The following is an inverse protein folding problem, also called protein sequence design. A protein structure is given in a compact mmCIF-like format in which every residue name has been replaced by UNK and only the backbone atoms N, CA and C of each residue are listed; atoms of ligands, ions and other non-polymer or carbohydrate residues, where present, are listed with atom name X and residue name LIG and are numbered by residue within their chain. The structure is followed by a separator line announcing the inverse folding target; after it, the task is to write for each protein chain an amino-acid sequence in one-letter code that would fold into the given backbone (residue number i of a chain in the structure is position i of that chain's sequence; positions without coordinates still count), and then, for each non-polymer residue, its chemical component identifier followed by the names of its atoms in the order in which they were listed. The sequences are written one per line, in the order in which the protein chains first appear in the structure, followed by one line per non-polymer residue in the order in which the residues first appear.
data_IF_338314964951
#
_entry.id   IF_338314964951
#
_cell.length_a   1.000
_cell.length_b   1.000
_cell.length_c   1.000
_cell.angle_alpha   90.00
_cell.angle_beta   90.00
_cell.angle_gamma   90.00
#
_symmetry.space_group_name_H-M   'P 1'
#
loop_
_entity.id
_entity.type
_entity.pdbx_description
1 polymer ?
#
# COMPACT_ATOMS: atom_id res chain seq x y z
N UNK A 1 20.15 6.78 -22.36
CA UNK A 1 18.23 6.72 -21.82
C UNK A 1 17.63 5.59 -21.90
N UNK A 2 17.86 4.72 -23.46
CA UNK A 2 16.80 3.64 -23.36
C UNK A 2 17.52 2.64 -22.46
N UNK A 3 19.13 2.40 -22.59
CA UNK A 3 19.07 0.74 -21.76
C UNK A 3 18.83 1.16 -20.12
N UNK A 4 18.90 3.06 -19.61
CA UNK A 4 18.44 3.47 -18.42
C UNK A 4 17.43 3.04 -17.70
N UNK A 5 16.23 3.46 -18.01
CA UNK A 5 15.00 3.55 -18.49
C UNK A 5 14.67 1.80 -18.13
N UNK A 6 15.29 1.06 -19.22
CA UNK A 6 15.48 -0.49 -18.95
C UNK A 6 15.89 -0.53 -17.71
N UNK A 7 16.90 -0.52 -17.60
CA UNK A 7 17.12 -0.72 -16.06
C UNK A 7 16.51 -0.53 -14.53
N UNK A 8 15.97 0.44 -14.90
CA UNK A 8 15.21 1.25 -13.74
C UNK A 8 14.17 0.45 -13.74
N UNK A 9 13.76 0.25 -15.11
CA UNK A 9 12.07 -0.58 -14.74
C UNK A 9 12.27 -1.82 -14.84
N UNK A 10 13.41 -2.52 -15.01
CA UNK A 10 13.78 -3.51 -14.05
C UNK A 10 13.51 -3.68 -12.84
N UNK A 11 14.49 -2.94 -12.47
CA UNK A 11 14.19 -2.51 -10.60
C UNK A 11 13.28 -2.68 -10.20
N UNK A 12 12.56 -1.86 -10.75
CA UNK A 12 10.70 -1.90 -10.77
C UNK A 12 10.09 -2.97 -10.64
N UNK A 13 10.03 -3.58 -11.39
CA UNK A 13 9.98 -4.92 -11.49
C UNK A 13 10.62 -5.76 -11.07
N UNK A 14 11.20 -6.05 -10.50
CA UNK A 14 12.08 -7.22 -9.52
C UNK A 14 11.67 -6.87 -8.33
N UNK A 15 11.23 -5.51 -7.70
CA UNK A 15 10.64 -4.87 -6.77
C UNK A 15 9.01 -5.31 -6.20
N UNK A 16 8.41 -5.64 -7.37
CA UNK A 16 7.03 -6.08 -7.71
C UNK A 16 7.37 -7.20 -7.66
N UNK A 17 8.03 -8.23 -8.39
CA UNK A 17 8.22 -9.59 -7.45
C UNK A 17 8.57 -10.33 -6.23
N UNK A 18 9.72 -9.09 -5.85
CA UNK A 18 10.58 -9.57 -4.20
C UNK A 18 8.76 -9.08 -3.15
N UNK A 19 8.15 -8.36 -3.73
CA UNK A 19 6.62 -8.15 -2.48
C UNK A 19 5.81 -9.27 -3.01
N UNK A 20 5.91 -10.00 -4.43
CA UNK A 20 5.09 -10.68 -4.24
C UNK A 20 5.12 -11.88 -3.82
N UNK A 21 6.46 -12.25 -3.86
CA UNK A 21 7.24 -13.85 -3.23
C UNK A 21 7.41 -13.40 -1.55
N UNK A 22 7.55 -12.52 -1.11
CA UNK A 22 7.68 -11.93 0.32
C UNK A 22 6.13 -12.09 1.20
N UNK A 23 5.08 -11.56 0.18
CA UNK A 23 3.74 -12.31 0.20
C UNK A 23 3.70 -13.51 0.36
N UNK A 24 4.19 -14.27 -0.49
CA UNK A 24 3.61 -15.55 -0.62
C UNK A 24 4.56 -16.17 -0.18
N UNK A 25 5.44 -16.29 0.39
CA UNK A 25 6.56 -16.90 2.08
C UNK A 25 5.37 -16.48 3.01
N UNK A 26 5.32 -15.40 3.55
CA UNK A 26 4.99 -15.05 4.61
C UNK A 26 3.72 -15.50 5.02
N UNK A 27 2.73 -15.55 3.70
CA UNK A 27 1.00 -16.03 3.66
C UNK A 27 1.40 -17.86 3.89
N UNK A 28 1.82 -18.35 3.06
CA UNK A 28 2.33 -19.76 3.26
C UNK A 28 2.63 -20.31 4.56
N UNK A 29 3.76 -19.42 5.08
CA UNK A 29 3.88 -19.88 6.47
C UNK A 29 3.23 -19.64 7.46
N UNK A 30 1.79 -18.66 7.42
CA UNK A 30 1.30 -18.01 8.33
C UNK A 30 0.00 -18.38 7.79
N UNK A 31 -0.34 -19.96 7.21
CA UNK A 31 -1.69 -20.46 6.89
C UNK A 31 -2.54 -20.39 7.53
N UNK A 32 -2.04 -21.01 8.76
CA UNK A 32 -3.15 -21.68 10.00
C UNK A 32 -3.74 -20.19 11.32
N UNK A 33 -2.77 -18.87 10.87
CA UNK A 33 -2.99 -18.55 11.54
C UNK A 33 -3.93 -17.38 10.99
N UNK A 34 -3.68 -17.19 9.48
CA UNK A 34 -4.75 -16.73 8.52
C UNK A 34 -6.21 -16.96 8.52
N UNK A 35 -6.45 -18.27 8.65
CA UNK A 35 -7.79 -18.91 8.58
C UNK A 35 -8.44 -18.54 9.65
N UNK A 36 -7.27 -18.65 11.32
CA UNK A 36 -7.95 -18.04 12.83
C UNK A 36 -8.19 -17.00 12.79
N UNK A 37 -7.79 -15.98 12.15
CA UNK A 37 -8.33 -13.98 12.09
C UNK A 37 -9.55 -13.95 11.51
N UNK A 38 -9.76 -14.80 9.87
CA UNK A 38 -10.64 -14.78 9.28
C UNK A 38 -12.29 -15.47 9.96
N UNK A 39 -12.77 -16.14 11.05
CA UNK A 39 -13.05 -16.30 11.66
C UNK A 39 -13.47 -15.54 13.02
N UNK A 40 -12.25 -14.79 13.73
CA UNK A 40 -12.38 -13.75 15.11
C UNK A 40 -13.07 -12.28 14.44
N UNK A 41 -12.60 -12.14 12.75
CA UNK A 41 -12.88 -11.01 12.50
C UNK A 41 -14.43 -11.07 11.92
N UNK A 42 -15.44 -10.74 12.08
CA UNK A 42 -15.81 -9.28 12.91
C UNK A 42 -17.35 -9.21 13.29
N UNK A 43 -17.51 -8.85 14.40
CA UNK A 43 -18.44 -8.46 14.92
C UNK A 43 -18.75 -6.91 14.94
N UNK A 44 -17.76 -6.17 15.12
CA UNK A 44 -17.77 -4.65 15.00
C UNK A 44 -16.89 -3.72 14.61
N UNK A 45 -17.06 -2.89 13.87
CA UNK A 45 -15.86 -2.20 12.83
C UNK A 45 -14.48 -2.26 13.73
N UNK A 46 -14.11 -2.14 14.93
CA UNK A 46 -13.28 -1.56 15.79
C UNK A 46 -12.46 -3.04 15.58
N UNK A 47 -13.28 -4.30 15.71
CA UNK A 47 -12.33 -5.87 15.78
C UNK A 47 -12.18 -5.31 13.94
N UNK A 48 -13.21 -5.14 13.20
CA UNK A 48 -12.77 -5.08 11.98
C UNK A 48 -11.27 -4.35 11.87
N UNK A 49 -11.05 -3.47 12.15
CA UNK A 49 -9.57 -2.31 11.98
C UNK A 49 -8.73 -3.38 12.82
N UNK A 50 -8.84 -3.87 13.93
CA UNK A 50 -7.72 -4.77 14.23
C UNK A 50 -7.38 -5.79 13.48
N UNK A 51 -8.36 -6.62 13.26
CA UNK A 51 -7.77 -7.66 12.51
C UNK A 51 -7.53 -7.36 10.83
N UNK A 52 -7.98 -6.27 10.08
CA UNK A 52 -7.71 -5.96 9.32
C UNK A 52 -6.13 -5.35 9.29
N UNK A 53 -5.92 -4.79 9.93
CA UNK A 53 -4.46 -4.66 10.26
C UNK A 53 -3.57 -5.64 10.09
N UNK A 54 -3.95 -6.57 11.04
CA UNK A 54 -3.13 -8.05 10.91
C UNK A 54 -3.05 -8.61 9.90
N UNK A 55 -4.62 -9.26 9.17
CA UNK A 55 -4.50 -9.03 8.19
C UNK A 55 -3.54 -9.07 6.49
N UNK A 56 -3.54 -7.69 6.80
CA UNK A 56 -3.30 -7.19 5.68
C UNK A 56 -1.17 -6.93 5.98
N UNK A 57 -0.84 -7.11 7.59
CA UNK A 57 0.34 -7.05 7.95
C UNK A 57 0.68 -8.47 7.37
N UNK A 58 0.28 -9.38 7.64
CA UNK A 58 0.59 -10.89 7.71
C UNK A 58 0.47 -10.78 5.89
N UNK A 59 -0.07 -10.48 5.32
CA UNK A 59 -0.88 -11.19 3.72
C UNK A 59 0.08 -10.08 3.21
N UNK A 60 0.47 -8.79 3.88
CA UNK A 60 1.52 -7.92 2.42
C UNK A 60 0.55 -7.15 1.75
N UNK A 61 -0.93 -7.16 1.86
CA UNK A 61 -1.57 -6.84 0.98
C UNK A 61 -2.71 -5.81 1.32
N UNK A 62 -3.03 -4.38 1.07
CA UNK A 62 -4.31 -3.79 1.69
C UNK A 62 -4.90 -4.46 0.22
N UNK A 63 -4.83 -4.09 -1.11
CA UNK A 63 -5.45 -5.06 -1.92
C UNK A 63 -6.28 -6.23 -1.43
N UNK A 64 -5.85 -7.06 -1.40
CA UNK A 64 -6.14 -8.43 -1.30
C UNK A 64 -6.92 -8.44 -0.24
N UNK A 65 -6.80 -7.87 0.93
CA UNK A 65 -7.99 -7.83 1.63
C UNK A 65 -8.79 -7.08 1.70
N UNK A 66 -8.90 -6.00 1.47
CA UNK A 66 -9.82 -4.84 0.69
C UNK A 66 -10.61 -5.85 -0.50
N UNK A 67 -10.52 -6.29 -1.11
CA UNK A 67 -11.24 -7.05 -2.50
C UNK A 67 -11.92 -8.20 -1.86
N UNK A 68 -10.96 -9.01 -0.23
CA UNK A 68 -11.91 -10.05 -0.13
C UNK A 68 -13.06 -9.42 1.20
N UNK A 69 -12.96 -8.44 1.83
CA UNK A 69 -14.40 -7.67 2.74
C UNK A 69 -15.16 -7.32 1.54
N UNK A 70 -14.84 -6.91 -0.03
CA UNK A 70 -15.69 -6.36 -0.93
C UNK A 70 -16.24 -7.40 -0.93
N UNK A 71 -16.37 -8.80 -1.66
CA UNK A 71 -16.35 -10.09 -1.86
C UNK A 71 -17.44 -10.55 -0.42
N UNK A 72 -16.65 -10.27 0.66
CA UNK A 72 -17.63 -11.32 2.22
C UNK A 72 -18.99 -10.47 2.20
N UNK A 73 -18.46 -8.85 1.72
CA UNK A 73 -20.14 -7.92 1.84
C UNK A 73 -20.99 -8.49 0.92
N UNK A 74 -20.20 -8.75 -0.54
CA UNK A 74 -21.12 -9.06 -1.73
C UNK A 74 -21.77 -10.84 -1.12
N UNK A 75 -21.40 -11.44 -0.79
CA UNK A 75 -21.60 -12.76 -0.17
C UNK A 75 -22.69 -12.29 0.81
N UNK A 76 -22.87 -11.64 1.60
CA UNK A 76 -23.57 -11.81 2.78
C UNK A 76 -22.98 -11.70 3.83
N UNK A 77 -21.97 -12.40 4.07
CA UNK A 77 -20.92 -13.09 5.00
C UNK A 77 -21.02 -11.79 6.45
N UNK A 78 -20.64 -10.80 6.16
CA UNK A 78 -20.00 -9.36 6.62
C UNK A 78 -21.40 -8.37 6.28
N UNK A 79 -21.74 -7.23 6.91
CA UNK A 79 -21.90 -6.34 6.63
C UNK A 79 -21.52 -4.73 6.07
N UNK A 80 -21.36 -4.14 5.32
CA UNK A 80 -21.12 -2.93 4.85
C UNK A 80 -20.66 -2.03 5.82
N UNK A 81 -20.80 -1.84 7.51
CA UNK A 81 -20.55 -0.86 8.49
C UNK A 81 -19.18 -1.58 8.76
N UNK A 82 -19.29 -3.44 8.91
CA UNK A 82 -18.35 -4.29 9.33
C UNK A 82 -17.54 -4.19 8.78
N UNK A 83 -17.47 -4.27 6.83
CA UNK A 83 -16.13 -3.80 6.51
C UNK A 83 -16.01 -2.72 6.54
N UNK A 84 -16.22 -1.44 7.09
CA UNK A 84 -15.49 -0.17 6.88
C UNK A 84 -14.12 -0.43 8.03
N UNK A 85 -14.67 -1.47 8.92
CA UNK A 85 -13.07 -1.45 10.17
C UNK A 85 -11.98 -2.49 9.19
N UNK A 86 -12.48 -2.95 8.29
CA UNK A 86 -11.48 -4.30 7.66
C UNK A 86 -10.26 -3.31 6.43
N UNK A 87 -11.47 -1.92 6.23
CA UNK A 87 -10.53 -1.46 5.20
C UNK A 87 -9.64 -0.51 5.53
N UNK A 88 -9.96 0.24 6.65
CA UNK A 88 -9.80 0.95 7.83
C UNK A 88 -8.04 0.51 7.93
N UNK A 89 -8.26 -1.13 9.03
CA UNK A 89 -7.51 -1.74 9.47
C UNK A 89 -6.05 -2.25 7.89
N UNK A 90 -6.90 -2.31 6.57
CA UNK A 90 -5.71 -2.98 5.77
C UNK A 90 -5.06 -2.07 5.36
N UNK A 91 -5.81 -0.32 5.46
CA UNK A 91 -5.04 0.86 5.24
C UNK A 91 -3.35 0.73 5.81
N UNK A 92 -3.59 0.91 7.22
CA UNK A 92 -2.62 0.92 8.41
C UNK A 92 -1.40 -0.62 8.45
N UNK A 93 -2.52 -1.43 7.83
CA UNK A 93 -1.57 -2.85 7.65
C UNK A 93 -0.40 -2.35 6.53
N UNK A 94 -0.28 -1.98 5.79
CA UNK A 94 0.21 -2.26 4.60
C UNK A 94 1.39 -1.10 4.96
N UNK A 95 1.53 -0.46 6.24
CA UNK A 95 2.87 0.22 6.68
C UNK A 95 3.89 -0.94 7.43
N UNK A 96 2.98 -1.64 7.61
CA UNK A 96 4.66 -2.82 7.76
C UNK A 96 5.39 -3.58 6.19
N UNK A 97 4.39 -3.10 5.53
CA UNK A 97 5.31 -3.54 4.18
C UNK A 97 6.42 -2.40 3.63
N UNK A 98 5.87 -1.23 4.27
CA UNK A 98 6.83 0.11 3.52
C UNK A 98 7.73 0.55 4.54
N UNK A 99 7.44 -0.07 5.55
CA UNK A 99 8.34 0.13 6.90
C UNK A 99 9.49 -1.35 6.70
N UNK A 100 9.46 -2.38 6.61
CA UNK A 100 10.19 -3.42 5.78
C UNK A 100 11.15 -3.37 4.73
N UNK A 101 10.58 -2.15 3.55
CA UNK A 101 11.14 -1.68 2.70
C UNK A 101 12.31 -0.36 3.21
N UNK A 102 12.02 0.22 4.10
CA UNK A 102 12.71 1.79 4.83
C UNK A 102 14.01 0.59 5.40
N UNK A 103 14.23 -0.50 6.00
CA UNK A 103 15.40 -1.41 6.40
C UNK A 103 16.22 -0.87 5.52
N UNK A 104 17.38 -0.10 5.69
CA UNK A 104 18.55 -0.16 4.76
C UNK A 104 19.15 -1.29 5.32
N UNK A 105 19.24 -2.68 4.22
CA UNK A 105 19.33 -3.74 4.09
C UNK A 105 19.62 -4.28 3.00
N UNK A 106 20.27 -3.05 1.82
CA UNK A 106 20.85 -3.43 0.86
C UNK A 106 21.90 -4.53 1.23
N UNK A 107 23.05 -4.50 1.80
CA UNK A 107 24.14 -5.35 1.86
C UNK A 107 23.61 -6.99 2.56
N UNK A 108 22.13 -6.84 2.99
CA UNK A 108 21.47 -8.53 2.99
C UNK A 108 20.57 -9.08 1.51
N UNK A 109 20.86 -8.05 0.63
CA UNK A 109 20.21 -8.58 0.31
C UNK A 109 21.06 -10.30 -1.04
N UNK A 110 22.35 -10.35 -0.97
CA UNK A 110 23.14 -11.11 -1.46
C UNK A 110 23.04 -12.32 -0.72
N UNK A 111 22.82 -12.03 0.95
CA UNK A 111 22.40 -13.34 1.79
C UNK A 111 21.21 -13.60 1.68
N UNK A 112 20.17 -12.82 1.80
CA UNK A 112 19.01 -12.91 1.72
C UNK A 112 18.47 -14.06 0.22
N UNK A 113 19.12 -13.61 -0.67
CA UNK A 113 19.21 -14.19 -2.12
C UNK A 113 18.98 -15.95 -1.98
N UNK A 114 20.41 -15.72 -1.74
CA UNK A 114 21.64 -17.05 -1.65
C UNK A 114 20.87 -17.69 -0.21
N UNK A 115 20.33 -17.48 0.90
CA UNK A 115 19.95 -18.12 1.76
C UNK A 115 18.10 -19.10 1.27
N UNK A 116 17.72 -17.97 0.73
CA UNK A 116 16.47 -18.04 0.44
C UNK A 116 16.32 -19.28 -0.95
N UNK A 117 17.11 -19.20 -1.66
CA UNK A 117 17.71 -20.22 -3.01
C UNK A 117 17.83 -21.80 -2.09
N UNK A 118 18.65 -21.86 -1.06
CA UNK A 118 18.86 -23.51 -0.50
C UNK A 118 17.82 -23.35 0.50
N UNK A 119 16.70 -22.22 1.06
CA UNK A 119 15.86 -22.92 2.07
C UNK A 119 14.73 -23.05 1.03
N UNK A 120 14.25 -22.95 -0.39
CA UNK A 120 13.34 -23.27 -1.41
C UNK A 120 13.26 -24.72 -1.70
N UNK A 121 14.47 -25.09 -1.55
CA UNK A 121 14.65 -26.18 -2.02
C UNK A 121 14.42 -27.78 -0.88
N UNK A 122 14.08 -27.02 0.23
CA UNK A 122 13.75 -27.99 1.11
C UNK A 122 12.15 -27.69 1.60
N UNK A 123 11.44 -28.70 1.49
CA UNK A 123 9.75 -28.82 2.11
C UNK A 123 9.28 -28.14 2.57
N UNK A 124 10.32 -28.21 4.19
CA UNK A 124 9.83 -27.87 5.30
C UNK A 124 10.02 -26.23 5.12
N UNK A 125 10.91 -25.94 4.81
CA UNK A 125 11.55 -24.46 5.10
C UNK A 125 11.22 -23.50 3.73
N UNK A 126 10.68 -24.29 2.72
CA UNK A 126 10.12 -23.82 1.43
C UNK A 126 9.91 -22.27 1.67
N UNK A 127 8.31 -22.03 2.47
CA UNK A 127 7.61 -21.13 2.70
C UNK A 127 8.58 -19.81 3.46
N UNK A 128 9.50 -19.88 3.87
CA UNK A 128 10.70 -18.74 4.38
C UNK A 128 11.64 -18.89 3.97
N UNK A 129 11.93 -20.02 2.74
CA UNK A 129 12.55 -19.73 1.62
C UNK A 129 12.23 -18.22 0.71
N UNK A 130 10.89 -18.66 0.57
CA UNK A 130 10.65 -17.87 -0.50
C UNK A 130 10.42 -15.92 0.19
N UNK A 131 10.20 -16.02 1.00
CA UNK A 131 9.95 -15.06 1.59
C UNK A 131 11.47 -14.55 1.70
N UNK A 132 12.64 -14.79 1.55
CA UNK A 132 13.81 -14.10 2.13
C UNK A 132 14.27 -14.23 0.42
N UNK A 133 13.85 -15.05 -0.62
CA UNK A 133 14.16 -14.79 -1.92
C UNK A 133 13.30 -13.16 -1.94
N UNK A 134 12.28 -13.14 -1.69
CA UNK A 134 11.23 -11.51 -1.76
C UNK A 134 12.04 -10.34 -1.16
N UNK A 135 12.33 -10.69 0.11
CA UNK A 135 13.50 -9.58 0.66
C UNK A 135 14.92 -9.46 -0.11
N UNK A 136 15.47 -10.45 -0.53
CA UNK A 136 16.46 -10.39 -1.45
C UNK A 136 16.22 -9.18 -2.74
N UNK A 137 15.28 -9.41 -3.52
CA UNK A 137 15.10 -9.48 -4.46
C UNK A 137 14.75 -7.91 -4.35
N UNK A 138 13.42 -7.14 -2.97
CA UNK A 138 13.23 -6.11 -2.46
C UNK A 138 14.68 -5.06 -2.18
N UNK A 139 15.75 -5.46 -1.45
CA UNK A 139 16.69 -4.60 -1.52
C UNK A 139 17.75 -4.37 -2.84
N UNK A 140 18.08 -5.81 -3.35
CA UNK A 140 18.96 -5.54 -4.52
C UNK A 140 18.12 -4.66 -5.70
N UNK A 141 16.82 -4.83 -5.60
CA UNK A 141 16.54 -3.66 -6.70
C UNK A 141 16.28 -2.03 -5.89
N UNK A 142 15.95 -2.05 -5.02
CA UNK A 142 16.29 -0.67 -4.27
C UNK A 142 17.28 0.00 -4.90
N UNK A 143 18.65 -0.97 -4.82
CA UNK A 143 20.05 -0.71 -5.03
C UNK A 143 20.52 -0.68 -5.85
N UNK A 144 19.70 -1.81 -7.09
CA UNK A 144 20.24 -0.98 -8.37
C UNK A 144 19.37 0.19 -9.12
N UNK A 145 17.96 0.47 -8.69
CA UNK A 145 17.33 1.50 -9.37
C UNK A 145 18.20 2.75 -8.72
N UNK A 146 18.83 2.76 -7.33
CA UNK A 146 19.94 4.31 -7.13
C UNK A 146 21.11 3.73 -7.94
N UNK A 147 21.76 2.85 -8.27
CA UNK A 147 22.75 2.75 -8.88
C UNK A 147 22.95 3.21 -10.08
N UNK A 148 21.90 3.14 -10.96
CA UNK A 148 20.78 3.66 -12.09
C UNK A 148 20.93 4.69 -12.02
N UNK A 149 20.26 5.40 -10.80
CA UNK A 149 20.16 6.80 -11.05
C UNK A 149 21.63 7.44 -10.78
N UNK A 150 22.57 7.24 -9.91
CA UNK A 150 23.66 7.56 -9.73
C UNK A 150 24.65 7.81 -10.88
N UNK A 151 24.51 6.72 -11.38
CA UNK A 151 25.76 6.75 -12.28
C UNK A 151 25.53 7.00 -13.83
N UNK A 152 24.41 8.41 -13.50
CA UNK A 152 24.02 9.27 -14.69
C UNK A 152 24.30 10.59 -14.14
N UNK A 153 25.26 11.08 -13.66
CA UNK A 153 25.14 12.38 -13.84
C UNK A 153 25.44 13.52 -15.04
N UNK A 154 26.06 12.75 -15.75
CA UNK A 154 26.07 13.50 -17.32
C UNK A 154 24.78 13.78 -18.19
N UNK A 155 23.95 13.37 -17.66
CA UNK A 155 22.60 13.26 -19.18
C UNK A 155 21.47 13.62 -18.29
N UNK A 156 20.67 15.11 -18.35
CA UNK A 156 19.89 15.20 -18.20
C UNK A 156 18.26 14.84 -18.12
N UNK A 157 18.18 13.77 -18.97
CA UNK A 157 16.96 13.16 -19.42
C UNK A 157 16.57 12.26 -18.83
N UNK A 158 16.80 11.10 -18.29
CA UNK A 158 16.19 10.25 -17.15
C UNK A 158 15.84 11.09 -15.55
N UNK A 159 16.79 11.70 -15.15
CA UNK A 159 16.96 12.36 -13.61
C UNK A 159 15.36 13.70 -14.21
N UNK A 160 15.98 14.46 -15.24
CA UNK A 160 15.21 15.54 -15.86
C UNK A 160 14.02 15.20 -15.80
N UNK A 161 13.76 14.18 -16.91
CA UNK A 161 12.05 13.22 -16.73
C UNK A 161 11.34 12.69 -15.51
N UNK A 162 12.13 12.45 -14.96
CA UNK A 162 11.50 12.11 -13.20
C UNK A 162 11.44 12.90 -12.55
N UNK A 163 12.11 13.78 -12.55
CA UNK A 163 11.91 15.59 -11.81
C UNK A 163 10.83 15.73 -12.19
N UNK A 164 10.71 16.08 -13.74
CA UNK A 164 9.70 17.21 -13.88
C UNK A 164 8.08 16.20 -13.31
N UNK A 165 8.36 15.10 -13.22
CA UNK A 165 6.99 14.42 -13.23
C UNK A 165 6.72 14.54 -11.53
N UNK A 166 7.79 14.87 -10.98
CA UNK A 166 7.07 15.46 -9.34
C UNK A 166 7.49 16.45 -8.92
N UNK A 167 7.89 17.58 -9.84
CA UNK A 167 8.27 19.16 -9.65
C UNK A 167 7.37 19.98 -8.55
N UNK A 168 6.02 19.31 -8.51
CA UNK A 168 5.76 19.63 -7.16
C UNK A 168 5.06 19.08 -6.63
N UNK A 169 4.18 18.95 -5.41
CA UNK A 169 3.17 18.60 -4.72
C UNK A 169 1.71 17.61 -5.61
N UNK A 170 1.15 18.64 -6.31
CA UNK A 170 0.19 17.96 -6.87
C UNK A 170 0.36 17.25 -8.23
N UNK A 171 2.14 17.25 -8.79
CA UNK A 171 2.59 16.69 -9.83
C UNK A 171 2.67 14.84 -8.96
N UNK A 172 3.48 15.16 -7.86
CA UNK A 172 3.48 14.19 -6.99
C UNK A 172 1.99 12.99 -7.03
N UNK A 173 0.91 13.84 -6.50
CA UNK A 173 0.29 13.25 -5.74
C UNK A 173 -0.63 12.96 -7.38
N UNK A 174 -0.57 13.28 -8.28
CA UNK A 174 -1.34 13.11 -9.64
C UNK A 174 -0.34 11.12 -9.99
N UNK A 175 0.80 11.76 -9.92
CA UNK A 175 1.57 10.34 -10.50
C UNK A 175 1.52 9.51 -9.41
N UNK A 176 1.48 9.17 -8.26
CA UNK A 176 1.70 8.46 -7.37
C UNK A 176 0.15 7.46 -7.19
N UNK A 177 -1.05 8.95 -7.65
CA UNK A 177 -2.19 7.80 -7.94
C UNK A 177 -2.36 7.00 -9.65
N UNK A 178 -1.84 7.38 -10.67
CA UNK A 178 -1.83 6.68 -11.82
C UNK A 178 -0.77 5.39 -12.00
N UNK A 179 0.51 6.26 -11.23
CA UNK A 179 1.43 4.61 -11.31
C UNK A 179 0.93 3.67 -10.51
N UNK A 180 0.25 3.95 -9.30
CA UNK A 180 0.04 2.44 -7.95
C UNK A 180 -1.77 2.29 -9.09
N UNK A 181 -2.47 3.02 -9.51
CA UNK A 181 -3.45 2.60 -10.29
C UNK A 181 -3.23 1.72 -11.39
N UNK A 182 -2.21 1.90 -12.03
CA UNK A 182 -1.51 0.92 -13.03
C UNK A 182 -0.67 -0.54 -12.78
N UNK A 183 0.09 0.43 -11.27
CA UNK A 183 1.20 -1.19 -10.82
C UNK A 183 0.32 -2.31 -9.52
N UNK A 184 -1.21 -1.71 -9.57
CA UNK A 184 -1.78 -2.10 -8.52
C UNK A 184 -0.67 -2.63 -7.05
N UNK A 185 0.33 -1.64 -6.68
CA UNK A 185 0.96 -1.69 -5.70
C UNK A 185 1.40 -0.50 -4.96
N UNK A 186 0.71 0.08 -3.88
CA UNK A 186 1.01 1.44 -3.41
C UNK A 186 2.59 1.64 -2.24
N UNK A 187 3.36 0.08 -1.99
CA UNK A 187 4.31 -0.08 -1.66
C UNK A 187 5.13 -0.10 -2.41
N UNK A 188 4.79 -0.67 -3.72
CA UNK A 188 6.12 -0.24 -4.67
C UNK A 188 6.10 1.19 -5.06
N UNK A 189 5.17 1.51 -4.93
CA UNK A 189 5.44 3.26 -5.55
C UNK A 189 5.95 4.03 -4.79
N UNK A 190 5.37 3.67 -2.94
CA UNK A 190 5.93 3.98 -2.26
C UNK A 190 7.64 4.23 -2.27
N UNK A 191 8.06 2.59 -2.30
CA UNK A 191 9.61 2.27 -2.15
C UNK A 191 10.73 2.78 -3.67
N UNK A 192 9.60 3.18 -4.85
CA UNK A 192 10.57 4.17 -5.79
C UNK A 192 10.17 5.64 -5.23
N UNK A 193 9.37 5.90 -4.99
CA UNK A 193 9.26 7.45 -4.12
C UNK A 193 10.55 7.45 -3.33
N UNK A 194 10.91 6.43 -2.15
CA UNK A 194 12.25 6.44 -1.11
C UNK A 194 13.44 6.30 -2.33
N UNK A 195 13.48 5.83 -3.13
CA UNK A 195 14.62 5.63 -4.06
C UNK A 195 14.89 7.33 -4.52
N UNK A 196 13.69 7.34 -5.00
CA UNK A 196 13.91 8.87 -5.70
C UNK A 196 14.51 9.99 -4.79
N UNK A 197 13.85 10.42 -3.93
CA UNK A 197 14.30 11.07 -2.88
C UNK A 197 15.55 11.01 -2.45
N UNK A 198 15.96 9.79 -2.24
CA UNK A 198 17.26 9.64 -1.37
C UNK A 198 18.54 9.44 -2.62
N UNK A 199 18.28 9.56 -3.56
CA UNK A 199 18.97 9.92 -4.65
C UNK A 199 19.14 10.90 -5.22
N UNK A 200 18.11 12.20 -4.09
CA UNK A 200 18.39 13.72 -4.80
C UNK A 200 17.72 13.67 -5.82
N UNK A 201 16.53 12.86 -6.87
CA UNK A 201 15.93 13.22 -8.34
C UNK A 201 15.22 13.92 -7.70
N UNK A 202 14.74 13.62 -6.66
CA UNK A 202 12.77 14.59 -6.42
C UNK A 202 13.47 15.00 -4.71
N UNK A 203 12.36 16.50 -4.32
CA UNK A 203 12.72 16.85 -2.90
C UNK A 203 11.82 16.09 -2.15
N UNK A 204 11.83 15.92 -0.92
CA UNK A 204 10.89 15.14 0.10
C UNK A 204 9.17 15.60 -0.35
N UNK A 205 9.12 16.63 -0.05
CA UNK A 205 7.74 17.72 -0.31
C UNK A 205 6.96 16.74 -1.83
N UNK A 206 7.35 16.52 -3.23
CA UNK A 206 6.53 16.14 -3.83
C UNK A 206 6.67 14.63 -3.56
N UNK A 207 7.64 13.85 -3.11
CA UNK A 207 7.70 12.29 -2.62
C UNK A 207 6.35 11.97 -1.58
N UNK A 208 6.59 12.72 -0.49
CA UNK A 208 5.21 12.99 0.10
C UNK A 208 3.95 12.64 -0.25
N UNK A 209 3.74 13.50 -1.32
CA UNK A 209 2.29 14.39 -2.35
C UNK A 209 2.23 12.78 -3.10
N UNK A 210 3.53 12.23 -3.64
CA UNK A 210 3.23 10.74 -4.16
C UNK A 210 2.77 9.92 -3.26
N UNK A 211 3.11 9.78 -2.04
CA UNK A 211 2.46 8.87 -1.02
C UNK A 211 1.12 8.64 -0.98
N UNK A 212 0.95 10.26 -0.78
CA UNK A 212 -0.51 10.25 -0.99
C UNK A 212 -1.56 9.59 -2.25
N UNK A 213 -1.00 10.42 -3.49
CA UNK A 213 -1.47 9.62 -4.27
C UNK A 213 -1.32 8.21 -4.45
N UNK A 214 -0.50 7.45 -4.16
CA UNK A 214 -0.24 6.12 -4.15
C UNK A 214 -1.16 5.44 -2.91
N UNK A 215 -1.58 6.14 -1.86
CA UNK A 215 -3.10 5.54 -1.33
C UNK A 215 -4.40 5.66 -1.70
N UNK A 216 -4.77 6.63 -2.69
CA UNK A 216 -5.74 7.07 -3.60
C UNK A 216 -5.73 5.81 -4.75
N UNK A 217 -4.49 6.00 -5.38
CA UNK A 217 -4.71 4.50 -6.55
C UNK A 217 -4.82 3.29 -6.30
N UNK A 218 -4.22 2.91 -4.79
CA UNK A 218 -4.68 1.45 -4.48
C UNK A 218 -6.35 1.25 -4.51
N UNK A 219 -7.08 2.35 -4.68
CA UNK A 219 -8.50 2.04 -4.19
C UNK A 219 -8.79 1.38 -6.25
N UNK A 220 -8.78 2.06 -6.82
CA UNK A 220 -9.09 1.65 -7.99
C UNK A 220 -9.16 -0.20 -8.40
N UNK A 221 -8.77 -0.83 -7.32
CA UNK A 221 -8.63 -2.23 -7.00
C UNK A 221 -9.98 -3.25 -6.58
N UNK A 222 -10.35 -2.31 -5.45
CA UNK A 222 -11.84 -2.51 -4.96
C UNK A 222 -13.02 -1.86 -5.88
N UNK A 223 -12.67 -0.75 -6.40
CA UNK A 223 -13.81 -0.38 -7.04
C UNK A 223 -14.43 -1.27 -8.48
N UNK A 224 -12.76 -1.99 -8.80
CA UNK A 224 -12.87 -2.95 -9.93
C UNK A 224 -13.49 -4.31 -9.59
N UNK A 225 -13.32 -4.78 -8.16
CA UNK A 225 -14.34 -5.98 -7.62
C UNK A 225 -15.73 -5.79 -7.37
N UNK A 226 -15.97 -4.52 -6.66
CA UNK A 226 -16.93 -4.14 -6.53
C UNK A 226 -17.87 -3.37 -8.05
N UNK A 227 -17.79 -3.51 -9.01
CA UNK A 227 -18.22 -2.89 -10.26
C UNK A 227 -19.20 -3.75 -10.93
N UNK A 228 -19.45 -5.05 -11.00
CA UNK A 228 -20.56 -5.78 -11.02
C UNK A 228 -21.22 -6.50 -9.69
N UNK A 229 -21.36 -6.13 -8.72
CA UNK A 229 -21.82 -6.45 -7.21
C UNK A 229 -22.46 -5.92 -6.39
N UNK A 230 -23.34 -5.96 -5.70
CA UNK A 230 -24.33 -5.78 -4.96
C UNK A 230 -24.15 -4.37 -4.21
N UNK A 231 -25.19 -3.60 -3.90
CA UNK A 231 -25.10 -1.96 -3.42
C UNK A 231 -23.94 -1.86 -2.22
N UNK A 232 -24.08 -2.98 -1.32
CA UNK A 232 -23.15 -3.19 0.06
C UNK A 232 -22.08 -3.23 -0.24
N UNK A 233 -21.28 -3.92 -1.88
CA UNK A 233 -20.12 -3.89 -2.12
C UNK A 233 -19.81 -2.86 -2.66
N UNK A 234 -20.63 -1.96 -3.83
CA UNK A 234 -20.28 -1.15 -4.00
C UNK A 234 -19.77 -0.06 -2.92
N UNK A 235 -20.73 0.26 -1.62
CA UNK A 235 -20.46 0.95 -0.55
C UNK A 235 -19.10 0.48 -0.08
N UNK A 236 -18.82 -0.60 0.48
CA UNK A 236 -17.48 -0.28 0.59
C UNK A 236 -16.35 -0.29 -0.10
N UNK A 237 -16.35 -0.24 -1.59
CA UNK A 237 -15.29 0.28 -2.32
C UNK A 237 -15.34 1.60 -2.58
N UNK A 238 -16.63 2.14 -2.43
CA UNK A 238 -16.85 3.71 -1.80
C UNK A 238 -16.13 4.28 -0.74
N UNK A 239 -16.41 3.92 0.00
CA UNK A 239 -15.88 3.76 1.80
C UNK A 239 -14.04 4.18 1.36
N UNK A 240 -13.62 2.47 0.83
CA UNK A 240 -12.27 2.77 0.26
C UNK A 240 -11.82 3.98 0.21
N UNK A 241 -12.35 4.47 -1.45
CA UNK A 241 -12.01 5.68 -2.18
C UNK A 241 -11.91 7.09 -1.47
N UNK A 242 -13.30 7.15 -0.67
CA UNK A 242 -13.80 7.92 0.41
C UNK A 242 -12.99 8.34 1.07
N UNK A 243 -12.52 7.42 1.94
CA UNK A 243 -11.21 7.89 2.80
C UNK A 243 -10.10 8.27 2.64
N UNK A 244 -9.44 7.69 1.76
CA UNK A 244 -8.06 7.71 1.00
C UNK A 244 -8.01 9.01 0.58
N UNK A 245 -9.24 9.73 -0.46
CA UNK A 245 -9.30 11.06 -0.94
C UNK A 245 -9.56 11.76 -0.03
N UNK A 246 -9.96 11.58 0.58
CA UNK A 246 -10.64 12.81 1.95
C UNK A 246 -9.17 12.82 2.56
N UNK A 247 -8.55 11.39 3.26
CA UNK A 247 -7.68 11.49 4.26
C UNK A 247 -6.58 12.44 3.49
N UNK A 248 -6.18 12.19 2.11
CA UNK A 248 -4.85 12.63 1.63
C UNK A 248 -5.09 14.31 1.39
N UNK A 249 -6.48 14.81 0.99
CA UNK A 249 -6.81 16.01 1.08
C UNK A 249 -6.73 16.96 2.38
N UNK A 250 -6.90 16.32 3.35
CA UNK A 250 -7.01 16.51 4.19
C UNK A 250 -5.13 17.06 4.52
N UNK A 251 -4.53 16.17 4.55
CA UNK A 251 -2.99 15.89 5.09
C UNK A 251 -2.00 16.86 3.89
N UNK A 252 -3.03 17.14 2.71
CA UNK A 252 -1.97 17.94 1.68
C UNK A 252 -1.92 19.20 1.99
N UNK A 253 -2.18 20.50 2.63
CA UNK A 253 -1.92 21.38 3.20
C UNK A 253 -0.78 21.11 4.37
N UNK A 254 -0.46 20.49 4.82
CA UNK A 254 0.36 20.10 6.26
C UNK A 254 1.70 19.07 5.30
N UNK A 255 1.75 19.51 4.47
CA UNK A 255 2.94 18.42 3.63
C UNK A 255 4.20 19.22 3.84
N UNK A 256 4.44 20.36 4.17
CA UNK A 256 5.29 21.21 4.59
C UNK A 256 5.86 21.67 5.69
N UNK A 257 4.65 21.14 6.68
CA UNK A 257 5.36 20.89 7.85
C UNK A 257 5.51 19.58 8.35
N UNK A 258 4.92 18.66 7.50
CA UNK A 258 5.69 17.75 7.57
C UNK A 258 7.04 17.40 7.04
N UNK A 259 7.43 17.75 6.03
CA UNK A 259 8.81 17.87 5.83
C UNK A 259 9.57 18.31 6.18
N UNK A 260 9.35 19.15 7.18
CA UNK A 260 10.07 19.99 8.19
C UNK A 260 10.64 19.16 9.28
N UNK A 261 9.18 18.33 9.68
CA UNK A 261 9.60 18.06 11.38
C UNK A 261 10.35 16.41 10.97
N UNK A 262 9.76 15.91 9.42
CA UNK A 262 10.03 13.84 9.23
C UNK A 262 12.26 13.85 9.12
N UNK A 263 12.72 15.07 9.25
CA UNK A 263 14.04 15.06 9.32
C UNK A 263 14.77 14.79 10.79
N UNK A 264 13.92 15.29 11.83
CA UNK A 264 13.77 15.26 13.17
C UNK A 264 13.77 14.01 13.60
N UNK A 265 12.83 13.20 13.27
CA UNK A 265 12.71 11.64 13.57
C UNK A 265 13.85 11.07 12.48
N UNK A 266 14.14 11.13 11.45
CA UNK A 266 15.36 10.27 10.73
C UNK A 266 16.34 11.17 10.28
N UNK A 267 17.68 10.90 9.62
CA UNK A 267 18.24 11.58 8.91
C UNK A 267 17.76 10.75 7.27
N UNK A 268 18.10 9.33 7.06
CA UNK A 268 17.93 8.95 6.16
C UNK A 268 16.31 9.23 5.18
N UNK A 269 16.73 10.14 3.97
CA UNK A 269 15.59 11.11 3.30
C UNK A 269 14.35 9.53 3.00
N UNK A 270 14.73 7.83 2.55
CA UNK A 270 13.88 7.06 2.37
C UNK A 270 12.89 6.70 3.74
N UNK A 271 13.37 6.40 4.90
CA UNK A 271 12.81 6.61 6.29
C UNK A 271 11.95 7.40 6.41
N UNK A 272 12.57 8.61 6.04
CA UNK A 272 11.37 10.09 6.19
C UNK A 272 9.74 9.62 5.46
N UNK A 273 10.00 9.31 3.92
CA UNK A 273 8.89 8.97 3.34
C UNK A 273 8.17 7.95 3.70
N UNK A 274 9.13 6.70 4.69
CA UNK A 274 8.48 5.20 4.95
C UNK A 274 7.45 5.93 6.38
N UNK A 275 8.19 6.28 7.15
CA UNK A 275 7.44 7.35 8.29
C UNK A 275 5.92 8.29 8.35
N UNK A 276 6.48 8.97 7.01
CA UNK A 276 5.10 9.73 6.62
C UNK A 276 4.06 8.97 6.16
N UNK A 277 4.14 8.08 5.24
CA UNK A 277 3.23 6.69 4.84
C UNK A 277 2.87 5.98 6.12
N UNK A 278 3.56 6.25 7.01
CA UNK A 278 2.84 5.17 8.37
C UNK A 278 2.34 6.20 9.19
N UNK A 279 2.30 7.56 9.56
CA UNK A 279 1.71 8.47 9.92
C UNK A 279 0.07 9.05 9.58
N UNK A 280 0.45 8.82 8.16
CA UNK A 280 -1.04 9.38 7.16
C UNK A 280 -1.93 8.21 7.76
N UNK A 281 -1.68 7.14 7.00
CA UNK A 281 -2.49 5.98 7.31
C UNK A 281 -3.28 5.98 8.55
N UNK A 282 -2.18 5.80 9.78
CA UNK A 282 -2.83 5.58 11.13
C UNK A 282 -3.23 6.80 11.24
N UNK A 283 -3.40 7.87 10.90
CA UNK A 283 -4.16 9.26 10.98
C UNK A 283 -5.23 9.44 10.38
N UNK A 284 -5.05 9.15 9.19
CA UNK A 284 -6.23 8.98 8.54
C UNK A 284 -7.36 7.90 9.01
N UNK A 285 -6.93 6.84 9.29
CA UNK A 285 -7.45 5.93 9.25
C UNK A 285 -8.33 5.81 10.82
N UNK A 286 -7.35 6.14 12.25
CA UNK A 286 -8.03 6.60 13.20
C UNK A 286 -9.29 7.70 13.23
N UNK A 287 -8.98 9.07 12.26
CA UNK A 287 -9.64 9.69 12.46
C UNK A 287 -11.22 9.36 11.55
N UNK A 288 -10.87 8.38 10.82
CA UNK A 288 -12.35 7.97 9.97
C UNK A 288 -12.70 7.26 11.20
N UNK A 289 -12.46 5.93 11.89
CA UNK A 289 -12.92 5.03 12.71
C UNK A 289 -13.73 6.17 13.47
N UNK A 290 -13.02 7.25 14.44
CA UNK A 290 -13.82 7.91 15.28
C UNK A 290 -15.01 8.32 14.79
N UNK A 291 -15.51 8.85 13.42
CA UNK A 291 -16.50 9.58 12.34
C UNK A 291 -17.18 8.32 11.58
N UNK A 292 -17.03 7.01 12.41
CA UNK A 292 -17.25 5.84 11.30
C UNK A 292 -18.66 5.59 11.30
N UNK A 293 -19.57 6.09 12.29
CA UNK A 293 -21.00 5.87 11.92
C UNK A 293 -21.38 7.21 10.85
N UNK A 294 -21.29 8.40 10.86
CA UNK A 294 -21.77 9.34 10.12
C UNK A 294 -21.24 8.59 8.91
N UNK A 295 -20.12 8.50 8.59
CA UNK A 295 -19.38 8.40 7.12
C UNK A 295 -20.22 7.35 6.73
N UNK A 296 -20.23 6.07 7.44
CA UNK A 296 -21.54 5.15 7.05
C UNK A 296 -22.51 5.42 6.48
N UNK A 297 -23.42 6.32 7.22
CA UNK A 297 -24.57 7.27 6.89
C UNK A 297 -24.63 8.09 5.42
N UNK A 298 -23.17 8.70 5.26
CA UNK A 298 -23.13 9.66 3.98
C UNK A 298 -22.89 8.61 3.10
N UNK A 299 -22.34 7.22 3.31
CA UNK A 299 -21.56 6.41 2.08
C UNK A 299 -23.13 5.87 1.71
N UNK A 300 -23.67 5.47 2.78
CA UNK A 300 -25.56 4.72 2.29
C UNK A 300 -26.31 5.92 1.46
N UNK A 301 -26.15 6.96 1.52
CA UNK A 301 -26.82 8.38 1.04
C UNK A 301 -26.35 8.37 -0.17
N UNK A 302 -24.74 8.72 -0.34
CA UNK A 302 -24.06 8.86 -1.64
C UNK A 302 -24.19 7.35 -2.31
N UNK A 303 -24.40 6.01 -2.11
CA UNK A 303 -24.79 5.11 -3.00
C UNK A 303 -26.12 4.13 -2.54
N UNK A 304 -27.37 5.09 -2.79
CA UNK A 304 -28.26 4.10 -2.52
C UNK A 304 -28.70 2.66 -2.81
N UNK A 305 -29.47 2.14 -2.28
CA UNK A 305 -29.79 0.84 -3.04
C UNK A 305 -30.51 0.74 -3.98
N UNK A 306 -30.84 0.64 -4.93
CA UNK A 306 -31.17 0.83 -6.56
C UNK A 306 -32.50 -0.44 -5.95
N UNK A 307 -33.76 0.32 -6.34
CA UNK A 307 -34.98 -0.29 -5.70
C UNK A 307 -35.13 -1.30 -6.01
N UNK A 308 -36.58 -1.74 -5.74
CA UNK A 308 -37.54 -2.67 -4.75
C UNK A 308 -36.43 -3.91 -4.57
N UNK A 309 -36.01 -5.01 -5.61
CA UNK A 309 -34.88 -6.20 -5.65
C UNK A 309 -33.74 -6.48 -4.55
N UNK A 310 -33.22 -5.61 -4.16
CA UNK A 310 -31.82 -5.23 -3.33
C UNK A 310 -32.29 -5.78 -2.01
N UNK A 311 -32.21 -6.96 -1.32
CA UNK A 311 -32.01 -7.71 -0.25
C UNK A 311 -31.39 -6.84 0.77
N UNK A 312 -32.80 -5.97 1.65
CA UNK A 312 -32.06 -5.29 2.71
C UNK A 312 -31.75 -6.45 3.78
N UNK A 313 -30.59 -6.16 4.46
CA UNK A 313 -30.15 -6.53 5.42
C UNK A 313 -30.11 -5.55 6.17
N UNK A 314 -32.02 -5.62 6.93
CA UNK A 314 -31.96 -4.39 7.62
C UNK A 314 -31.13 -4.88 9.12
N UNK A 315 -30.59 -3.49 9.58
CA UNK A 315 -29.74 -3.20 10.98
C UNK A 315 -30.87 -3.30 12.17
N UNK A 316 -29.74 -4.20 12.84
CA UNK A 316 -30.04 -4.00 14.22
C UNK A 316 -29.72 -2.63 14.70
#
# INVERSE_FOLDING_TARGET
MLNHLVQFNIGIALLLLGVQLLRHGLVNWGHSQLQRILRRATSTPLRGFFWGTLATALVQSSTAVTVLAVGLVDGGAITFYQSLGIVLGANVGTCVTVQLLALDLEALALPALSAGAVLTLARRSRAVGIASLGCGLIFGSLGLMGAVLSSYEGSHSLRGYLSAMAATPLQGLVAGTLLTAFLHSSSVVTGVAMVLVSQGVISLLPALALVLGANIGTCITAILAALLSSWAAKRTAMAHLFINVTGAFLILPFLSLAATLLPLLTPDPGRQVAHFHTLFNLFSSLAALVVIKPLALFLTWLVPDGGPSGKSGTWP
#
